data_IF_180741427495
#
_entry.id   IF_180741427495
#
_cell.length_a   1.000
_cell.length_b   1.000
_cell.length_c   1.000
_cell.angle_alpha   90.00
_cell.angle_beta   90.00
_cell.angle_gamma   90.00
#
_symmetry.space_group_name_H-M   'P 1'
#
loop_
_entity.id
_entity.type
_entity.pdbx_description
1 polymer ?
#
# COMPACT_ATOMS: atom_id res chain seq x y z
N UNK A 1 -15.02 9.70 10.14
CA UNK A 1 -14.43 8.95 9.72
C UNK A 1 -14.01 9.07 7.80
N UNK A 2 -15.60 9.01 7.50
CA UNK A 2 -15.70 8.71 6.31
C UNK A 2 -15.99 9.65 5.32
N UNK A 3 -15.50 10.81 5.93
CA UNK A 3 -15.84 12.01 4.92
C UNK A 3 -14.50 12.79 3.90
N UNK A 4 -13.31 12.25 4.88
CA UNK A 4 -12.09 12.56 3.99
C UNK A 4 -11.72 11.67 2.80
N UNK A 5 -12.19 10.44 3.50
CA UNK A 5 -11.66 9.23 1.90
C UNK A 5 -12.79 9.40 1.18
N UNK A 6 -14.54 10.37 1.09
CA UNK A 6 -15.51 10.26 0.18
C UNK A 6 -14.99 10.99 -0.88
N UNK A 7 -14.35 12.08 -0.09
CA UNK A 7 -14.08 13.36 -1.01
C UNK A 7 -12.96 13.19 -1.35
N UNK A 8 -11.95 12.63 -1.32
CA UNK A 8 -10.57 11.66 -1.96
C UNK A 8 -11.30 10.94 -3.35
N UNK A 9 -12.55 9.82 -3.05
CA UNK A 9 -12.93 9.08 -3.85
C UNK A 9 -13.85 9.91 -4.82
N UNK A 10 -14.42 10.88 -4.82
CA UNK A 10 -15.13 11.81 -5.65
C UNK A 10 -14.06 13.09 -5.98
N UNK A 11 -13.36 13.08 -5.70
CA UNK A 11 -12.31 14.00 -6.84
C UNK A 11 -12.64 15.77 -5.96
N UNK A 12 -12.97 15.35 -4.66
CA UNK A 12 -13.28 16.81 -4.05
C UNK A 12 -12.01 17.09 -2.96
N UNK A 13 -11.79 18.26 -3.01
CA UNK A 13 -10.36 18.93 -2.05
C UNK A 13 -10.91 18.08 -0.24
N UNK A 14 -9.66 17.35 0.15
CA UNK A 14 -9.65 16.66 0.78
C UNK A 14 -8.58 17.04 2.23
N UNK A 15 -8.71 16.63 3.46
CA UNK A 15 -7.68 16.57 4.02
C UNK A 15 -6.45 15.27 4.76
N UNK A 16 -5.51 15.37 3.44
CA UNK A 16 -4.34 14.28 3.57
C UNK A 16 -3.69 13.93 4.98
N UNK A 17 -3.77 14.99 5.87
CA UNK A 17 -3.57 14.40 7.10
C UNK A 17 -4.63 13.89 7.93
N UNK A 18 -6.01 13.65 7.40
CA UNK A 18 -6.90 12.95 8.43
C UNK A 18 -6.55 11.62 8.65
N UNK A 19 -6.89 11.30 10.04
CA UNK A 19 -6.71 9.85 10.94
C UNK A 19 -6.89 8.66 9.68
N UNK A 20 -7.64 9.10 8.36
CA UNK A 20 -7.86 7.84 7.73
C UNK A 20 -6.50 7.24 6.58
N UNK A 21 -6.11 8.36 6.38
CA UNK A 21 -4.29 8.57 5.12
C UNK A 21 -3.23 8.69 6.12
N UNK A 22 -3.36 8.74 7.48
CA UNK A 22 -2.43 8.36 8.10
C UNK A 22 -2.23 6.94 8.40
N UNK A 23 -3.16 6.46 8.80
CA UNK A 23 -3.31 4.80 8.79
C UNK A 23 -2.80 4.10 7.97
N UNK A 24 -3.35 4.70 6.42
CA UNK A 24 -3.30 4.22 5.32
C UNK A 24 -1.78 3.86 5.33
N UNK A 25 -1.44 5.18 5.39
CA UNK A 25 0.68 5.45 5.34
C UNK A 25 1.08 4.70 5.85
N UNK A 26 1.00 4.88 7.06
CA UNK A 26 1.87 3.48 8.33
C UNK A 26 1.84 2.35 7.96
N UNK A 27 0.47 1.62 7.28
CA UNK A 27 0.31 0.31 7.02
C UNK A 27 0.91 -0.13 5.48
N UNK A 28 1.30 0.99 4.64
CA UNK A 28 1.78 1.28 3.37
C UNK A 28 3.58 1.10 3.85
N UNK A 29 3.55 2.16 4.67
CA UNK A 29 5.34 2.17 5.12
C UNK A 29 5.83 0.81 5.34
N UNK A 30 4.83 0.36 6.55
CA UNK A 30 5.57 -0.53 7.02
C UNK A 30 6.04 -2.25 6.12
N UNK A 31 4.92 -2.84 5.02
CA UNK A 31 5.04 -2.95 3.98
C UNK A 31 6.28 -3.13 3.46
N UNK A 32 6.16 -1.90 2.84
CA UNK A 32 6.67 -1.32 2.23
C UNK A 32 8.67 -1.84 2.42
N UNK A 33 8.92 -1.02 3.93
CA UNK A 33 9.76 -1.44 4.73
C UNK A 33 10.20 -3.42 4.73
N UNK A 34 9.64 -4.09 4.76
CA UNK A 34 9.53 -5.06 4.62
C UNK A 34 10.16 -6.12 3.30
N UNK A 35 9.30 -5.08 2.42
CA UNK A 35 9.48 -5.81 1.09
C UNK A 35 11.19 -5.15 0.67
N UNK A 36 10.83 -4.12 0.70
CA UNK A 36 12.50 -3.80 0.62
C UNK A 36 13.57 -4.81 1.41
N UNK A 37 13.27 -5.18 2.27
CA UNK A 37 14.50 -5.94 3.11
C UNK A 37 14.53 -7.44 2.65
N UNK A 38 13.68 -7.59 1.96
CA UNK A 38 13.47 -9.12 1.37
C UNK A 38 14.42 -9.42 0.01
N UNK A 39 15.32 -10.39 0.20
CA UNK A 39 15.96 -10.69 -0.69
C UNK A 39 15.45 -10.59 -2.13
N UNK A 40 16.14 -10.44 -3.19
CA UNK A 40 15.48 -11.00 -4.75
C UNK A 40 14.78 -12.00 -4.80
N UNK A 41 15.12 -12.96 -4.61
CA UNK A 41 15.15 -14.42 -4.84
C UNK A 41 14.21 -14.97 -4.07
N UNK A 42 13.86 -14.13 -2.99
CA UNK A 42 12.69 -14.73 -2.02
C UNK A 42 11.14 -14.42 -2.99
N UNK A 43 11.33 -14.90 -3.75
CA UNK A 43 9.81 -14.28 -5.11
C UNK A 43 8.60 -14.62 -4.26
N UNK A 44 8.37 -15.63 -3.47
CA UNK A 44 6.92 -15.87 -2.77
C UNK A 44 6.64 -15.04 -1.45
N UNK A 45 7.83 -14.57 -1.12
CA UNK A 45 7.13 -13.54 0.24
C UNK A 45 7.37 -12.24 -0.18
N UNK A 46 8.23 -11.87 -1.38
CA UNK A 46 7.92 -10.67 -2.11
C UNK A 46 6.65 -10.48 -2.62
N UNK A 47 6.14 -11.76 -3.22
CA UNK A 47 4.94 -11.82 -4.04
C UNK A 47 3.68 -11.75 -2.43
N UNK A 48 3.81 -12.16 -1.38
CA UNK A 48 2.86 -12.10 -0.54
C UNK A 48 2.45 -10.79 -0.21
N UNK A 49 4.09 -10.20 0.41
CA UNK A 49 3.59 -8.53 1.02
C UNK A 49 3.32 -7.42 -0.36
N UNK A 50 3.30 -7.82 -1.64
CA UNK A 50 2.95 -7.13 -3.08
C UNK A 50 1.43 -7.50 -2.99
N UNK A 51 1.06 -8.52 -2.30
CA UNK A 51 -0.68 -9.08 -2.49
C UNK A 51 -1.01 -7.86 -1.15
N UNK A 52 -0.57 -8.16 -0.32
CA UNK A 52 -1.37 -7.19 1.14
C UNK A 52 -0.62 -5.72 1.24
N UNK A 53 -0.09 -5.74 0.09
CA UNK A 53 0.31 -3.72 0.06
C UNK A 53 -0.78 -3.03 -1.15
N UNK A 54 -0.87 -4.37 -2.40
CA UNK A 54 -1.86 -3.10 -3.51
C UNK A 54 -2.88 -3.97 -3.53
N UNK A 55 -3.70 -4.96 -2.32
CA UNK A 55 -4.70 -5.38 -2.03
C UNK A 55 -5.17 -6.69 -3.07
N UNK A 56 -4.56 -6.71 -3.87
CA UNK A 56 -4.34 -7.80 -5.06
C UNK A 56 -3.75 -7.24 -6.76
N UNK A 57 -2.95 -8.23 -6.84
CA UNK A 57 -1.87 -8.45 -8.23
C UNK A 57 -2.78 -9.15 -9.31
N UNK A 58 -2.50 -8.81 -10.38
CA UNK A 58 -2.37 -9.95 -11.59
C UNK A 58 -1.05 -11.08 -11.76
N UNK A 59 -1.44 -11.74 -12.59
CA UNK A 59 -0.44 -12.79 -12.75
C UNK A 59 1.47 -12.46 -13.36
N UNK A 60 2.15 -12.96 -13.09
CA UNK A 60 3.76 -12.89 -13.65
C UNK A 60 3.98 -11.38 -13.63
N UNK A 61 3.22 -10.43 -12.42
CA UNK A 61 3.91 -9.51 -11.55
C UNK A 61 4.97 -9.18 -10.73
N UNK A 62 6.06 -8.35 -11.35
CA UNK A 62 7.38 -8.38 -10.50
C UNK A 62 7.56 -7.06 -10.27
N UNK A 63 7.61 -6.46 -8.87
CA UNK A 63 8.31 -4.55 -8.75
C UNK A 63 9.43 -4.90 -8.78
N UNK A 64 10.49 -3.92 -9.12
CA UNK A 64 11.94 -3.84 -8.69
C UNK A 64 12.12 -2.79 -7.27
N UNK A 65 12.98 -2.97 -6.42
CA UNK A 65 12.98 -2.30 -5.27
C UNK A 65 14.70 -1.43 -5.76
#
# INVERSE_FOLDING_TARGET
>A
MDNELKKCLSGEWYDCHAPVFIEFKKKTHRLLLRYNALPYESRAERLAVLKEMLGSIGDKVSIGN
#
